data_IF_421609038776
#
_entry.id   IF_421609038776
#
_cell.length_a   1.000
_cell.length_b   1.000
_cell.length_c   1.000
_cell.angle_alpha   90.00
_cell.angle_beta   90.00
_cell.angle_gamma   90.00
#
_symmetry.space_group_name_H-M   'P 1'
#
loop_
_entity.id
_entity.type
_entity.pdbx_description
1 polymer ?
#
# COMPACT_ATOMS: atom_id res chain seq x y z
N UNK A 1 -15.29 -6.43 -2.22
CA UNK A 1 -15.36 -6.82 -3.72
C UNK A 1 -15.77 -7.63 -4.27
N UNK A 2 -15.90 -7.26 -6.00
CA UNK A 2 -16.80 -8.25 -6.78
C UNK A 2 -15.80 -8.54 -7.72
N UNK A 3 -16.07 -10.55 -7.82
CA UNK A 3 -14.99 -10.77 -9.06
C UNK A 3 -15.02 -10.24 -10.45
N UNK A 4 -14.09 -10.19 -10.99
CA UNK A 4 -12.85 -11.63 -10.89
C UNK A 4 -12.12 -11.06 -9.78
N UNK A 5 -11.89 -9.69 -9.42
CA UNK A 5 -11.05 -9.25 -7.95
C UNK A 5 -11.00 -10.71 -6.86
N UNK A 6 -9.29 -10.65 -6.73
CA UNK A 6 -9.69 -11.36 -5.40
C UNK A 6 -8.06 -10.37 -4.95
N UNK A 7 -8.28 -10.48 -3.49
CA UNK A 7 -7.16 -9.63 -2.74
C UNK A 7 -7.16 -10.64 -1.04
N UNK A 8 -5.83 -10.34 -0.94
CA UNK A 8 -5.34 -11.05 0.94
C UNK A 8 -5.07 -10.05 1.47
N UNK A 9 -5.56 -9.86 2.36
CA UNK A 9 -5.21 -8.71 3.92
C UNK A 9 -3.35 -8.48 3.81
N UNK A 10 -2.47 -9.51 3.31
CA UNK A 10 -1.62 -9.49 3.83
C UNK A 10 -0.48 -8.26 2.91
N UNK A 11 -1.72 -8.29 1.39
CA UNK A 11 -1.32 -7.32 0.18
C UNK A 11 -2.27 -5.68 0.56
N UNK A 12 -2.42 -5.28 1.79
CA UNK A 12 -3.20 -4.24 2.19
C UNK A 12 -2.12 -3.75 3.08
N UNK A 13 -1.18 -2.63 2.34
CA UNK A 13 -0.42 -1.84 3.19
C UNK A 13 -0.29 -0.41 3.21
N UNK A 14 -1.34 0.31 4.47
CA UNK A 14 -1.72 1.59 4.97
C UNK A 14 -0.55 2.23 5.11
N UNK A 15 -0.10 3.82 4.98
CA UNK A 15 1.14 3.89 5.41
C UNK A 15 0.58 5.30 5.25
N UNK A 16 -0.18 5.80 6.93
CA UNK A 16 -0.67 7.14 6.44
C UNK A 16 -1.74 7.45 5.80
N UNK A 17 -1.45 8.26 5.07
CA UNK A 17 -2.47 8.80 4.11
C UNK A 17 -2.95 7.80 2.78
N UNK A 18 -1.72 7.06 2.76
CA UNK A 18 -1.74 5.91 1.47
C UNK A 18 -2.08 4.60 2.07
N UNK A 19 -2.63 4.19 1.03
CA UNK A 19 -3.26 2.74 1.29
C UNK A 19 -2.35 1.73 -0.12
N UNK A 20 -1.01 1.25 0.21
CA UNK A 20 -0.68 0.71 -0.93
C UNK A 20 -1.49 -0.95 -1.27
N UNK A 21 -1.34 -1.33 -2.13
CA UNK A 21 -1.94 -2.51 -2.66
C UNK A 21 -0.87 -3.06 -3.34
N UNK A 22 -0.65 -4.65 -2.66
CA UNK A 22 0.80 -5.57 -3.52
C UNK A 22 -0.15 -6.48 -4.75
N UNK A 23 0.71 -6.26 -5.73
CA UNK A 23 0.21 -7.31 -6.92
C UNK A 23 0.94 -8.45 -6.92
N UNK A 24 0.26 -9.13 -6.31
CA UNK A 24 0.76 -10.65 -6.01
C UNK A 24 0.14 -11.57 -6.90
N UNK A 25 0.40 -13.08 -6.57
CA UNK A 25 -0.63 -14.06 -7.05
C UNK A 25 -1.62 -14.51 -6.33
N UNK A 26 -2.44 -13.34 -4.81
CA UNK A 26 -3.29 -13.33 -4.42
C UNK A 26 -3.86 -12.14 -4.52
N UNK A 27 -3.17 -10.80 -4.95
CA UNK A 27 -4.10 -9.83 -5.21
C UNK A 27 -3.87 -9.17 -6.57
N UNK A 28 -4.97 -9.53 -7.44
CA UNK A 28 -4.58 -8.82 -9.31
C UNK A 28 -5.33 -7.45 -9.37
N UNK A 29 -5.42 -7.12 -10.57
CA UNK A 29 -5.44 -5.54 -11.23
C UNK A 29 -7.15 -5.05 -11.09
N UNK A 30 -8.11 -6.15 -11.06
CA UNK A 30 -9.37 -5.66 -10.67
C UNK A 30 -10.08 -5.34 -9.19
N UNK A 31 -8.71 -5.99 -8.41
CA UNK A 31 -8.84 -6.05 -6.95
C UNK A 31 -8.32 -4.54 -6.39
N UNK A 32 -7.35 -4.12 -7.27
CA UNK A 32 -6.64 -3.04 -7.05
C UNK A 32 -7.98 -1.72 -7.34
N UNK A 33 -8.21 -1.63 -8.64
CA UNK A 33 -9.10 -1.19 -9.24
C UNK A 33 -10.35 -0.90 -8.75
N UNK A 34 -11.39 -2.03 -7.90
CA UNK A 34 -12.27 -1.77 -7.16
C UNK A 34 -11.95 -1.36 -5.64
N UNK A 35 -10.51 -1.68 -4.88
CA UNK A 35 -9.84 -1.07 -3.97
C UNK A 35 -9.96 0.60 -3.88
N UNK A 36 -9.19 0.91 -4.93
CA UNK A 36 -9.02 2.69 -5.57
C UNK A 36 -10.23 3.56 -5.32
N UNK A 37 -11.06 2.23 -6.06
CA UNK A 37 -13.08 3.14 -6.18
C UNK A 37 -13.35 3.49 -4.46
N UNK A 38 -12.86 2.37 -3.68
CA UNK A 38 -13.90 2.16 -2.50
C UNK A 38 -12.65 3.31 -1.31
N UNK A 39 -11.35 3.84 -1.38
CA UNK A 39 -10.75 4.30 -0.94
C UNK A 39 -10.94 5.41 -1.18
N UNK A 40 -11.10 5.96 -2.56
CA UNK A 40 -11.37 7.26 -2.63
C UNK A 40 -12.80 7.64 -2.27
N UNK A 41 -13.81 7.06 -1.61
CA UNK A 41 -15.01 7.36 -1.12
C UNK A 41 -14.81 7.26 0.92
N UNK A 42 -12.99 7.40 0.82
CA UNK A 42 -13.05 7.35 2.55
C UNK A 42 -11.94 8.47 2.85
N UNK A 43 -12.23 9.09 3.78
CA UNK A 43 -11.50 10.27 4.08
C UNK A 43 -10.66 10.00 5.72
N UNK A 44 -9.57 10.51 5.61
CA UNK A 44 -8.67 10.83 6.84
C UNK A 44 -9.15 12.53 7.58
N UNK A 45 -8.95 12.96 8.71
CA UNK A 45 -8.60 14.47 9.08
C UNK A 45 -7.53 14.63 9.13
N UNK A 46 -6.46 15.43 8.51
CA UNK A 46 -5.19 16.33 9.31
C UNK A 46 -5.48 17.03 10.06
N UNK A 47 -4.33 17.51 11.04
CA UNK A 47 -4.19 18.29 12.17
C UNK A 47 -4.75 19.38 12.48
N UNK A 48 -5.11 20.28 11.28
CA UNK A 48 -5.65 21.42 10.83
C UNK A 48 -7.51 21.24 10.47
N UNK A 49 -7.66 19.92 10.69
CA UNK A 49 -9.42 20.24 10.73
C UNK A 49 -9.88 19.32 9.13
N UNK A 50 -8.61 19.33 8.30
CA UNK A 50 -9.30 19.50 7.13
C UNK A 50 -9.70 18.00 6.82
N UNK A 51 -10.66 17.96 5.16
CA UNK A 51 -11.00 16.12 5.41
C UNK A 51 -10.32 16.15 3.92
N UNK A 52 -9.73 14.72 3.50
CA UNK A 52 -8.76 14.60 2.73
C UNK A 52 -9.09 13.05 2.22
N UNK A 53 -9.54 12.65 1.54
CA UNK A 53 -8.74 11.15 0.68
C UNK A 53 -7.94 10.80 0.36
N UNK A 54 -8.52 9.26 1.19
CA UNK A 54 -7.11 8.16 1.05
C UNK A 54 -6.16 7.81 -0.68
N UNK A 55 -5.16 8.13 -0.76
CA UNK A 55 -4.49 7.87 -1.87
C UNK A 55 -4.48 6.23 -2.18
N UNK A 56 -4.82 5.70 -3.04
CA UNK A 56 -4.57 4.07 -3.03
C UNK A 56 -3.44 4.17 -4.34
N UNK A 57 -2.30 3.15 -4.01
CA UNK A 57 -1.09 3.31 -4.96
C UNK A 57 -0.57 2.06 -5.11
N UNK A 58 -0.35 1.65 -6.53
CA UNK A 58 -0.25 0.11 -6.73
C UNK A 58 1.11 -0.49 -6.69
N UNK A 59 1.39 -1.40 -5.98
CA UNK A 59 3.04 -1.85 -5.42
C UNK A 59 3.14 -3.11 -6.02
N UNK A 60 4.04 -3.27 -6.91
CA UNK A 60 4.72 -4.38 -7.41
C UNK A 60 5.42 -5.52 -6.57
N UNK A 61 4.78 -6.17 -6.00
CA UNK A 61 5.83 -7.00 -5.14
C UNK A 61 6.07 -8.09 -5.25
N UNK A 62 7.71 -8.61 -5.75
CA UNK A 62 8.22 -9.77 -6.45
C UNK A 62 8.79 -10.52 -5.05
N UNK A 63 8.67 -11.91 -5.45
CA UNK A 63 9.53 -13.22 -4.45
C UNK A 63 9.20 -13.32 -3.14
N UNK A 64 7.97 -12.69 -2.86
CA UNK A 64 7.41 -12.68 -1.99
C UNK A 64 5.87 -12.98 -1.62
N UNK A 65 4.86 -13.84 -0.86
CA UNK A 65 3.79 -14.17 -0.78
C UNK A 65 2.67 -13.26 -1.03
N UNK A 66 3.24 -12.07 0.26
CA UNK A 66 2.43 -10.85 0.43
C UNK A 66 3.47 -9.41 0.36
N UNK A 67 2.76 -8.13 0.49
CA UNK A 67 3.39 -7.16 0.77
C UNK A 67 3.80 -7.43 2.32
N UNK A 68 3.28 -7.51 2.94
CA UNK A 68 3.64 -7.90 4.60
C UNK A 68 4.50 -8.76 4.71
N UNK A 69 5.21 -9.36 3.62
CA UNK A 69 6.44 -10.57 4.03
C UNK A 69 7.31 -9.95 3.42
N UNK A 70 7.21 -8.49 2.77
CA UNK A 70 8.20 -8.03 2.02
C UNK A 70 8.22 -6.38 3.47
N UNK A 71 7.94 -6.39 4.26
CA UNK A 71 7.81 -5.21 4.94
C UNK A 71 6.98 -5.15 6.05
N UNK A 72 7.04 -3.80 7.40
CA UNK A 72 5.98 -3.34 7.98
C UNK A 72 6.07 -1.96 8.07
N UNK A 73 5.17 -1.07 8.52
CA UNK A 73 4.70 -0.17 8.45
C UNK A 73 5.36 0.38 10.20
N UNK A 74 6.27 1.41 10.41
CA UNK A 74 6.87 2.05 11.47
C UNK A 74 5.91 2.72 11.96
N UNK A 75 5.74 4.08 11.28
CA UNK A 75 4.74 5.21 11.53
C UNK A 75 3.99 5.68 10.21
N UNK A 76 3.90 6.86 10.04
CA UNK A 76 2.46 7.57 9.40
C UNK A 76 3.65 7.99 8.31
N UNK A 77 4.76 7.54 8.49
CA UNK A 77 5.95 8.49 7.39
C UNK A 77 7.00 7.27 7.01
N UNK A 78 6.94 6.32 7.76
CA UNK A 78 8.71 5.24 7.69
C UNK A 78 7.79 3.81 8.01
N UNK A 79 8.66 3.11 7.29
CA UNK A 79 8.45 1.86 6.81
C UNK A 79 10.08 1.07 6.62
N UNK A 80 9.49 -0.53 7.29
CA UNK A 80 10.68 -1.38 7.29
C UNK A 80 10.45 -2.02 5.63
N UNK A 81 11.66 -2.26 4.63
CA UNK A 81 11.25 -2.93 3.59
C UNK A 81 12.33 -3.58 3.01
N UNK A 82 12.09 -5.05 2.78
CA UNK A 82 12.81 -5.63 1.52
C UNK A 82 12.75 -4.80 0.34
N UNK A 83 14.25 -4.14 -0.24
CA UNK A 83 14.01 -3.63 -0.85
C UNK A 83 14.23 -4.59 -2.77
N UNK A 84 14.83 -5.51 -2.16
CA UNK A 84 14.61 -6.91 -3.31
C UNK A 84 13.44 -6.97 -3.98
N UNK A 85 12.58 -7.05 -2.83
CA UNK A 85 10.90 -7.43 -3.00
C UNK A 85 10.02 -6.26 -4.06
N UNK A 86 10.45 -4.88 -3.69
CA UNK A 86 9.48 -3.95 -3.95
C UNK A 86 10.77 -2.63 -4.18
N UNK A 87 10.37 -1.96 -4.92
CA UNK A 87 10.87 -0.56 -5.19
C UNK A 87 10.81 0.51 -4.29
N UNK A 88 11.72 0.89 -3.39
CA UNK A 88 11.77 1.56 -2.84
C UNK A 88 10.95 3.51 -3.32
N UNK A 89 11.33 3.73 -4.86
CA UNK A 89 11.20 5.05 -5.32
C UNK A 89 9.51 5.32 -5.12
N UNK A 90 8.51 4.30 -4.83
CA UNK A 90 7.13 4.11 -4.33
C UNK A 90 6.59 5.06 -3.54
N UNK A 91 7.81 5.00 -2.70
CA UNK A 91 7.22 5.30 -0.95
C UNK A 91 8.39 6.46 -0.64
N UNK A 92 9.46 6.58 -1.32
CA UNK A 92 10.20 8.02 -0.87
C UNK A 92 9.47 9.14 -1.88
N UNK A 93 9.36 8.70 -3.03
CA UNK A 93 8.50 9.85 -3.76
C UNK A 93 7.45 10.06 -3.07
N UNK A 94 7.16 9.64 -2.38
CA UNK A 94 5.94 10.15 -1.30
C UNK A 94 6.53 10.99 -0.07
N UNK A 95 7.75 10.88 0.83
CA UNK A 95 7.82 11.47 1.68
C UNK A 95 7.80 10.35 2.57
N UNK A 96 7.81 9.32 2.00
CA UNK A 96 7.86 8.11 3.55
C UNK A 96 9.55 7.56 3.35
N UNK A 97 9.75 7.66 4.59
CA UNK A 97 11.35 7.37 4.71
C UNK A 97 11.27 5.65 4.66
N UNK A 98 12.10 4.47 3.98
CA UNK A 98 11.96 3.45 3.95
C UNK A 98 13.57 2.92 4.25
N UNK A 99 13.40 2.32 5.65
CA UNK A 99 14.27 1.00 6.40
C UNK A 99 14.78 0.00 5.80
N UNK A 100 16.04 -0.40 4.74
CA UNK A 100 16.06 -1.80 4.09
C UNK A 100 16.26 -2.94 5.07
N UNK A 101 15.31 -3.66 5.30
CA UNK A 101 15.45 -4.49 5.63
C UNK A 101 16.93 -5.47 4.74
N UNK A 102 17.28 -6.74 5.53
CA UNK A 102 18.41 -7.53 5.12
C UNK A 102 17.91 -8.29 4.41
#
# INVERSE_FOLDING_TARGET
MKAPAHTDGGDIFPVGKYIFIGQSTRTNDEAFEQMKKFTAGHHYIDDNGNRHAYECVRLPVKGRLHTKTAGSFLTDHSILMDTKACDPSIFTSRGIEVFAAP
#
